data_IF_544316674249
#
_entry.id   IF_544316674249
#
_cell.length_a   1.000
_cell.length_b   1.000
_cell.length_c   1.000
_cell.angle_alpha   90.00
_cell.angle_beta   90.00
_cell.angle_gamma   90.00
#
_symmetry.space_group_name_H-M   'P 1'
#
loop_
_entity.id
_entity.type
_entity.pdbx_description
1 polymer ?
#
# COMPACT_ATOMS: atom_id res chain seq x y z
N UNK A 1 26.05 -25.41 9.11
CA UNK A 1 25.47 -24.72 10.51
C UNK A 1 23.75 -25.13 9.81
N UNK A 2 22.82 -26.01 10.57
CA UNK A 2 21.05 -26.30 10.06
C UNK A 2 21.01 -25.14 9.59
N UNK A 3 19.68 -25.36 8.75
CA UNK A 3 18.95 -24.07 8.29
C UNK A 3 17.89 -24.10 9.46
N UNK A 4 17.51 -22.84 9.57
CA UNK A 4 17.07 -22.11 11.02
C UNK A 4 15.39 -22.86 10.03
N UNK A 5 14.65 -23.10 11.35
CA UNK A 5 13.38 -23.78 10.98
C UNK A 5 12.21 -22.55 10.44
N UNK A 6 11.33 -22.73 9.53
CA UNK A 6 10.34 -21.52 9.45
C UNK A 6 9.76 -20.98 10.61
N UNK A 7 10.03 -19.85 10.16
CA UNK A 7 8.76 -19.43 11.34
C UNK A 7 7.23 -19.43 11.03
N UNK A 8 7.27 -20.19 11.75
CA UNK A 8 5.42 -20.55 11.59
C UNK A 8 4.86 -18.90 11.75
N UNK A 9 4.30 -18.16 11.07
CA UNK A 9 3.18 -16.68 11.29
C UNK A 9 1.78 -17.60 11.56
N UNK A 10 1.38 -17.53 12.98
CA UNK A 10 0.61 -17.51 13.11
C UNK A 10 -0.14 -16.02 12.74
N UNK A 11 -1.96 -16.66 11.83
CA UNK A 11 -2.42 -15.10 11.73
C UNK A 11 -3.16 -14.71 13.09
N UNK A 12 -2.55 -13.53 13.93
CA UNK A 12 -3.38 -13.24 14.90
C UNK A 12 -4.66 -13.15 14.81
N UNK A 13 -5.31 -13.07 15.81
CA UNK A 13 -7.07 -12.81 16.01
C UNK A 13 -7.51 -12.15 15.63
N UNK A 14 -8.75 -11.91 15.32
CA UNK A 14 -9.62 -11.14 14.71
C UNK A 14 -9.92 -9.66 15.74
N UNK A 15 -9.48 -10.33 17.33
CA UNK A 15 -9.70 -9.46 17.85
C UNK A 15 -8.75 -8.32 18.16
N UNK A 16 -7.22 -9.15 17.91
CA UNK A 16 -6.22 -8.44 17.89
C UNK A 16 -6.00 -7.46 16.55
N UNK A 17 -6.80 -8.12 15.88
CA UNK A 17 -6.24 -7.44 14.13
C UNK A 17 -7.36 -6.28 14.23
N UNK A 18 -9.04 -6.08 14.86
CA UNK A 18 -9.65 -5.41 15.61
C UNK A 18 -8.85 -4.15 16.26
N UNK A 19 -8.40 -4.89 17.01
CA UNK A 19 -7.48 -3.46 18.22
C UNK A 19 -7.14 -2.17 17.52
N UNK A 20 -6.36 -2.24 16.07
CA UNK A 20 -5.80 -1.72 15.42
C UNK A 20 -6.32 -0.70 15.11
N UNK A 21 -7.77 -0.82 14.68
CA UNK A 21 -8.50 0.16 14.09
C UNK A 21 -9.44 1.72 14.73
N UNK A 22 -9.18 2.07 14.89
CA UNK A 22 -10.24 2.93 15.85
C UNK A 22 -11.43 3.43 15.28
N UNK A 23 -11.78 3.45 14.01
CA UNK A 23 -12.46 3.84 13.47
C UNK A 23 -13.83 2.75 13.76
N UNK A 24 -13.44 1.62 14.17
CA UNK A 24 -14.10 -0.03 14.45
C UNK A 24 -15.05 0.52 16.04
N UNK A 25 -14.18 1.50 16.96
CA UNK A 25 -15.04 1.93 18.35
C UNK A 25 -16.09 2.72 18.16
N UNK A 26 -16.31 3.50 17.02
CA UNK A 26 -17.06 4.54 16.69
C UNK A 26 -18.72 4.13 17.09
N UNK A 27 -19.63 4.93 17.16
CA UNK A 27 -21.10 4.80 17.64
C UNK A 27 -21.78 5.37 16.75
N UNK A 28 -23.02 4.72 16.10
CA UNK A 28 -23.78 5.38 15.20
C UNK A 28 -25.16 5.30 16.08
N UNK A 29 -25.86 6.34 16.77
CA UNK A 29 -26.76 6.21 18.02
C UNK A 29 -25.53 5.01 19.35
N UNK A 30 -27.12 4.10 19.55
CA UNK A 30 -26.43 3.12 20.45
C UNK A 30 -25.43 1.57 19.58
N UNK A 31 -24.94 1.79 18.81
CA UNK A 31 -24.80 0.34 17.75
C UNK A 31 -23.29 1.02 17.52
N UNK A 32 -22.35 -0.37 17.66
CA UNK A 32 -21.13 0.01 17.12
C UNK A 32 -20.80 0.27 15.15
N UNK A 33 -20.34 1.28 14.61
CA UNK A 33 -20.40 1.22 13.41
C UNK A 33 -19.86 0.65 12.28
N UNK A 34 -20.59 -0.14 11.95
CA UNK A 34 -20.03 -1.10 10.79
C UNK A 34 -19.67 -0.42 8.81
N UNK A 35 -18.51 -1.54 8.77
CA UNK A 35 -17.97 -0.99 7.32
C UNK A 35 -18.34 -1.80 6.50
N UNK A 36 -19.13 -1.51 5.54
CA UNK A 36 -19.42 -3.05 4.15
C UNK A 36 -18.57 -1.98 2.81
N UNK A 37 -18.51 -0.77 2.56
CA UNK A 37 -18.26 -0.28 1.62
C UNK A 37 -16.84 0.09 1.41
N UNK A 38 -15.67 -0.92 1.45
CA UNK A 38 -14.05 -0.97 0.93
C UNK A 38 -14.01 0.02 -0.19
N UNK A 39 -14.65 0.06 -1.34
CA UNK A 39 -13.73 1.39 -2.33
C UNK A 39 -14.40 2.09 -1.66
N UNK A 40 -15.42 2.83 -1.01
CA UNK A 40 -15.69 4.16 -0.50
C UNK A 40 -14.90 4.41 0.39
N UNK A 41 -13.86 3.93 1.20
CA UNK A 41 -13.53 4.33 1.98
C UNK A 41 -13.07 3.10 3.31
N UNK A 42 -11.63 2.66 2.90
CA UNK A 42 -11.29 1.49 3.73
C UNK A 42 -10.55 1.88 4.76
N UNK A 43 -10.73 1.68 6.27
CA UNK A 43 -10.26 1.76 7.79
C UNK A 43 -8.97 2.04 7.87
N UNK A 44 -8.25 2.94 8.49
CA UNK A 44 -6.52 3.24 8.59
C UNK A 44 -6.62 2.57 10.17
N UNK A 45 -5.31 1.32 10.24
CA UNK A 45 -5.07 0.93 11.55
C UNK A 45 -4.09 2.38 12.06
N UNK A 46 -4.22 2.47 13.10
CA UNK A 46 -3.19 3.32 13.95
C UNK A 46 -1.33 2.85 13.46
N UNK A 47 -0.74 2.24 13.39
CA UNK A 47 0.29 2.10 12.63
C UNK A 47 0.38 3.33 11.60
N UNK A 48 -0.11 3.21 10.62
CA UNK A 48 -0.35 3.58 9.28
C UNK A 48 -0.36 4.91 9.85
N UNK A 49 -1.26 5.55 10.42
CA UNK A 49 -0.99 7.22 11.24
C UNK A 49 0.35 7.40 11.55
N UNK A 50 0.19 6.69 12.96
CA UNK A 50 1.36 7.21 13.54
C UNK A 50 2.86 7.40 12.53
N UNK A 51 2.92 5.92 11.87
CA UNK A 51 4.64 5.99 11.00
C UNK A 51 4.14 7.23 9.71
N UNK A 52 3.02 7.82 9.08
CA UNK A 52 2.57 9.17 8.25
C UNK A 52 3.25 10.39 9.79
N UNK A 53 2.90 10.56 10.50
CA UNK A 53 3.01 11.56 11.53
C UNK A 53 4.66 11.78 11.52
N UNK A 54 4.86 10.39 12.46
CA UNK A 54 5.95 10.45 12.32
C UNK A 54 7.56 11.00 11.02
N UNK A 55 7.12 10.44 9.87
CA UNK A 55 7.77 10.70 8.78
C UNK A 55 7.55 11.76 8.29
N UNK A 56 6.55 12.86 8.97
CA UNK A 56 6.31 14.05 8.38
C UNK A 56 6.54 15.20 9.20
N UNK A 57 6.93 14.37 10.41
CA UNK A 57 7.59 15.37 11.51
C UNK A 57 9.41 15.50 11.78
N UNK A 58 9.63 14.17 11.79
CA UNK A 58 11.20 13.68 11.59
C UNK A 58 11.98 13.92 10.46
N UNK A 59 11.38 12.42 9.17
CA UNK A 59 12.10 12.42 8.00
C UNK A 59 11.79 13.35 6.56
N UNK A 60 10.76 14.08 6.85
CA UNK A 60 10.56 14.61 6.01
C UNK A 60 11.46 15.32 4.41
N UNK A 61 11.50 14.54 3.43
CA UNK A 61 12.49 15.55 2.72
C UNK A 61 12.58 14.66 0.75
N UNK A 62 13.22 15.45 0.17
CA UNK A 62 12.97 15.12 -0.93
C UNK A 62 13.96 13.53 -1.47
N UNK A 63 13.66 12.78 -2.19
CA UNK A 63 14.69 11.49 -2.56
C UNK A 63 16.17 11.87 -3.34
N UNK A 64 16.87 10.83 -2.90
CA UNK A 64 18.54 10.88 -3.98
C UNK A 64 19.24 11.81 -3.64
N UNK A 65 19.52 12.35 -2.44
CA UNK A 65 20.18 13.29 -1.94
C UNK A 65 21.20 12.63 -0.66
N UNK A 66 22.13 13.27 -0.48
CA UNK A 66 23.14 12.43 0.40
C UNK A 66 23.33 12.94 1.70
N UNK A 67 22.19 14.06 2.29
CA UNK A 67 22.16 14.36 3.11
C UNK A 67 20.60 13.09 4.65
N UNK A 68 20.88 13.27 6.01
CA UNK A 68 20.00 11.56 6.31
C UNK A 68 19.09 12.01 5.62
N UNK A 69 18.22 12.77 6.20
CA UNK A 69 16.53 12.39 5.73
C UNK A 69 16.30 12.17 4.69
N UNK A 70 17.05 12.60 3.66
CA UNK A 70 16.85 11.98 2.08
C UNK A 70 17.18 11.00 1.97
N UNK A 71 18.31 9.92 2.98
CA UNK A 71 18.86 8.73 2.58
C UNK A 71 17.77 7.76 3.24
N UNK A 72 17.16 8.49 4.69
CA UNK A 72 16.01 7.73 5.13
C UNK A 72 14.49 7.77 4.54
N UNK A 73 14.18 8.67 3.67
CA UNK A 73 13.08 8.35 2.53
C UNK A 73 13.41 7.44 1.77
N UNK A 74 14.85 7.71 0.86
CA UNK A 74 14.59 6.74 -0.36
C UNK A 74 14.52 5.20 0.18
N UNK A 75 15.38 4.98 1.80
CA UNK A 75 15.18 3.63 2.36
C UNK A 75 13.67 3.27 2.73
N UNK A 76 12.88 4.03 3.15
CA UNK A 76 11.71 4.22 3.32
C UNK A 76 10.86 3.49 1.96
N UNK A 77 11.12 4.09 1.26
CA UNK A 77 10.46 3.97 -0.59
C UNK A 77 10.98 2.41 -1.05
N UNK A 78 11.94 1.93 -0.31
CA UNK A 78 12.51 0.81 -0.97
C UNK A 78 12.09 0.29 -0.19
N UNK A 79 12.07 0.08 1.14
CA UNK A 79 11.51 -1.32 2.10
C UNK A 79 10.38 -1.69 2.07
N UNK A 80 9.37 -0.01 1.47
CA UNK A 80 8.04 -0.82 0.93
C UNK A 80 7.61 -1.19 -0.32
N UNK A 81 8.68 -1.33 -1.48
CA UNK A 81 8.71 -1.90 -2.38
C UNK A 81 9.22 -3.08 -2.08
N UNK A 82 9.88 -3.54 -1.15
CA UNK A 82 10.44 -4.66 -0.73
C UNK A 82 9.14 -5.86 -0.32
N UNK A 83 8.44 -5.33 0.56
CA UNK A 83 7.41 -5.79 1.62
C UNK A 83 6.00 -5.86 0.34
N UNK A 84 5.73 -5.24 -0.60
CA UNK A 84 4.74 -5.42 -1.78
C UNK A 84 5.10 -6.04 -2.76
N UNK A 85 6.41 -6.07 -3.14
CA UNK A 85 6.98 -7.32 -3.43
C UNK A 85 6.47 -8.72 -3.10
N UNK A 86 7.39 -9.09 -2.02
CA UNK A 86 7.08 -9.98 -1.54
C UNK A 86 5.35 -10.35 -0.91
N UNK A 87 4.54 -9.50 -0.73
CA UNK A 87 2.79 -10.27 -0.99
C UNK A 87 2.62 -10.07 -2.37
N UNK A 88 3.14 -9.47 -3.16
CA UNK A 88 2.55 -9.81 -4.72
C UNK A 88 2.83 -11.05 -5.37
N UNK A 89 4.42 -11.02 -5.19
CA UNK A 89 4.71 -12.56 -5.64
C UNK A 89 6.09 -11.94 -7.04
N UNK A 90 6.48 -10.91 -7.00
CA UNK A 90 7.22 -9.72 -7.51
C UNK A 90 8.66 -9.71 -7.03
N UNK A 91 9.09 -8.70 -7.98
CA UNK A 91 10.48 -7.69 -7.50
C UNK A 91 10.16 -6.38 -7.28
N UNK A 92 10.88 -5.76 -6.58
CA UNK A 92 10.89 -4.60 -5.86
C UNK A 92 10.74 -3.84 -7.00
N UNK A 93 11.46 -3.55 -7.80
CA UNK A 93 11.32 -2.96 -9.30
C UNK A 93 10.16 -2.91 -10.17
N UNK A 94 9.54 -3.92 -9.77
CA UNK A 94 8.25 -3.96 -10.57
C UNK A 94 7.26 -3.14 -9.97
N UNK A 95 7.48 -2.66 -8.65
CA UNK A 95 6.48 -2.05 -7.75
C UNK A 95 6.43 -0.57 -8.14
N UNK A 96 5.34 -0.11 -8.48
CA UNK A 96 5.11 1.31 -8.51
C UNK A 96 4.07 2.33 -7.85
N UNK A 97 4.91 3.33 -7.15
CA UNK A 97 3.83 4.03 -6.47
C UNK A 97 3.22 4.98 -6.94
N UNK A 98 2.04 5.38 -6.39
CA UNK A 98 1.22 6.88 -7.27
C UNK A 98 0.49 7.10 -6.23
N UNK A 99 -0.14 8.51 -6.25
CA UNK A 99 -1.13 9.23 -5.70
C UNK A 99 -2.13 8.23 -5.12
N UNK A 100 -2.55 7.67 -6.59
CA UNK A 100 -4.67 6.97 -6.12
C UNK A 100 -4.08 6.21 -7.60
N UNK A 101 -5.30 4.95 -7.80
CA UNK A 101 -5.57 3.72 -8.58
C UNK A 101 -5.56 5.04 -9.92
N UNK A 102 -6.35 5.82 -9.40
CA UNK A 102 -6.86 6.13 -10.93
C UNK A 102 -5.84 7.32 -11.73
N UNK A 103 -4.80 7.66 -10.65
CA UNK A 103 -3.58 8.04 -11.33
C UNK A 103 -3.08 7.35 -12.00
N UNK A 104 -2.44 6.26 -11.33
CA UNK A 104 -1.83 4.73 -11.95
C UNK A 104 -2.24 4.80 -12.94
N UNK A 105 -3.61 3.97 -13.13
CA UNK A 105 -4.00 3.68 -14.08
C UNK A 105 -4.09 4.46 -15.23
N UNK A 106 -4.08 5.61 -15.14
CA UNK A 106 -4.02 6.78 -16.68
C UNK A 106 -2.71 6.62 -17.19
N UNK A 107 -1.56 6.73 -15.94
CA UNK A 107 -0.19 6.57 -16.26
C UNK A 107 0.06 5.50 -17.24
N UNK A 108 -0.10 3.94 -16.17
CA UNK A 108 -0.25 2.88 -17.53
C UNK A 108 -1.19 2.69 -18.42
N UNK A 109 -1.88 3.18 -18.46
CA UNK A 109 -2.41 3.14 -19.95
C UNK A 109 -2.09 4.01 -20.99
N UNK A 110 -1.62 4.91 -20.81
CA UNK A 110 -0.60 6.27 -21.51
C UNK A 110 0.72 5.50 -21.87
N UNK A 111 1.20 4.96 -21.06
CA UNK A 111 2.75 4.37 -20.95
C UNK A 111 2.33 3.18 -22.52
N UNK A 112 1.24 2.47 -22.19
CA UNK A 112 1.08 1.01 -23.00
C UNK A 112 0.68 1.40 -24.14
N UNK A 113 0.03 2.84 -24.28
CA UNK A 113 -1.09 3.46 -25.13
C UNK A 113 0.26 3.56 -26.70
N UNK A 114 1.27 3.81 -25.90
CA UNK A 114 2.44 4.76 -26.81
C UNK A 114 3.67 3.41 -27.66
N UNK A 115 3.13 2.08 -27.03
CA UNK A 115 3.23 1.17 -27.63
C UNK A 115 3.17 0.12 -28.47
N UNK A 116 1.62 0.68 -28.76
CA UNK A 116 -0.13 -0.13 -29.79
C UNK A 116 0.44 0.34 -30.63
N UNK A 117 0.34 -0.31 -31.72
CA UNK A 117 0.14 -0.21 -33.35
C UNK A 117 -1.47 -0.27 -33.84
N UNK A 118 -1.91 -0.02 -35.32
CA UNK A 118 -3.15 -0.20 -35.75
C UNK A 118 -3.16 -1.74 -36.02
N UNK A 119 -4.29 -2.09 -35.20
CA UNK A 119 -4.54 -3.61 -34.90
C UNK A 119 -4.28 -4.44 -33.99
N UNK A 120 -4.10 -3.77 -32.90
CA UNK A 120 -3.53 -4.26 -31.32
C UNK A 120 -4.99 -4.05 -30.97
N UNK A 121 -5.42 -4.82 -30.19
CA UNK A 121 -6.80 -5.09 -29.74
C UNK A 121 -6.72 -5.20 -27.97
N UNK A 122 -7.94 -4.38 -27.89
CA UNK A 122 -8.44 -4.26 -26.54
C UNK A 122 -9.69 -4.99 -25.95
N UNK A 123 -9.89 -6.13 -24.89
CA UNK A 123 -10.71 -6.89 -24.77
C UNK A 123 -11.20 -6.37 -23.50
N UNK A 124 -12.06 -5.99 -23.54
CA UNK A 124 -13.12 -5.34 -21.91
C UNK A 124 -14.57 -6.44 -21.66
N UNK A 125 -14.78 -6.42 -20.53
CA UNK A 125 -16.00 -7.29 -20.60
C UNK A 125 -17.45 -6.25 -20.17
N UNK A 126 -18.25 -6.88 -20.75
CA UNK A 126 -19.55 -5.73 -20.36
C UNK A 126 -19.93 -5.05 -19.27
N UNK A 127 -19.44 -5.25 -17.93
CA UNK A 127 -19.23 -4.57 -16.90
C UNK A 127 -18.13 -3.37 -16.37
N UNK A 128 -16.92 -3.31 -17.54
CA UNK A 128 -15.92 -2.40 -17.37
C UNK A 128 -16.63 -0.92 -17.91
#
# INVERSE_FOLDING_TARGET
MPPSPPREFGVASVEEIRGHFPALERLHGSRTAAYFDGPGGTQVPRPVADAMSDYLFHHNANCHWAFPTSIETDAALWAAREVLADFLGGAPSEVAFGQNMTSLTFHLARSLGRSWAPGDEIVVTELD
#
